data_IF_925666506784
#
_entry.id   IF_925666506784
#
_cell.length_a   1.000
_cell.length_b   1.000
_cell.length_c   1.000
_cell.angle_alpha   90.00
_cell.angle_beta   90.00
_cell.angle_gamma   90.00
#
_symmetry.space_group_name_H-M   'P 1'
#
loop_
_entity.id
_entity.type
_entity.pdbx_description
1 polymer ?
#
# COMPACT_ATOMS: atom_id res chain seq x y z
N UNK A 1 -0.90 20.47 -13.15
CA UNK A 1 -1.72 19.97 -12.30
C UNK A 1 -2.81 19.90 -12.60
N UNK A 2 -3.19 18.02 -12.29
CA UNK A 2 -4.52 17.56 -13.15
C UNK A 2 -5.70 17.05 -12.31
N UNK A 3 -6.96 17.57 -11.97
CA UNK A 3 -7.54 16.95 -11.37
C UNK A 3 -7.47 15.32 -11.59
N UNK A 4 -7.64 14.40 -10.09
CA UNK A 4 -7.33 13.09 -10.40
C UNK A 4 -8.67 12.28 -10.15
N UNK A 5 -8.88 11.22 -10.77
CA UNK A 5 -10.34 10.61 -11.41
C UNK A 5 -10.96 9.58 -10.01
N UNK A 6 -11.63 10.16 -9.34
CA UNK A 6 -12.49 9.27 -7.88
C UNK A 6 -13.20 8.58 -8.55
N UNK A 7 -13.53 7.46 -7.39
CA UNK A 7 -14.41 6.29 -7.53
C UNK A 7 -15.79 6.91 -7.09
N UNK A 8 -16.72 6.08 -7.82
CA UNK A 8 -18.50 6.35 -7.51
C UNK A 8 -18.48 5.72 -6.00
N UNK A 9 -18.77 6.55 -5.23
CA UNK A 9 -18.59 5.35 -3.85
C UNK A 9 -19.27 6.40 -2.66
N UNK A 10 -20.44 5.97 -1.56
CA UNK A 10 -20.94 6.31 -0.49
C UNK A 10 -20.67 5.74 0.90
N UNK A 11 -21.20 6.13 1.56
CA UNK A 11 -20.68 5.45 3.02
C UNK A 11 -21.92 4.84 3.21
N UNK A 12 -23.22 4.69 2.75
CA UNK A 12 -23.83 3.78 2.37
C UNK A 12 -23.58 2.46 1.62
N UNK A 13 -22.62 2.39 0.64
CA UNK A 13 -21.99 1.01 0.32
C UNK A 13 -21.07 0.24 1.48
N UNK A 14 -20.96 1.01 2.50
CA UNK A 14 -19.72 0.09 3.65
C UNK A 14 -20.85 -0.04 4.53
N UNK A 15 -22.23 -0.10 4.85
CA UNK A 15 -23.00 -0.81 5.63
C UNK A 15 -22.92 -1.90 6.16
N UNK A 16 -22.36 -3.01 5.45
CA UNK A 16 -21.99 -4.47 6.17
C UNK A 16 -20.64 -3.91 6.66
N UNK A 17 -19.92 -3.36 6.43
CA UNK A 17 -18.69 -3.17 7.41
C UNK A 17 -18.70 -2.34 8.31
N UNK A 18 -19.45 -1.61 8.23
CA UNK A 18 -19.38 -0.18 9.75
C UNK A 18 -20.54 -1.03 10.91
N UNK A 19 -20.13 -1.11 11.92
CA UNK A 19 -21.02 -0.57 13.02
C UNK A 19 -21.55 0.93 13.29
N UNK A 20 -22.94 0.92 14.02
CA UNK A 20 -23.43 1.43 14.19
C UNK A 20 -23.14 2.61 14.85
N UNK A 21 -22.16 2.45 16.02
CA UNK A 21 -21.28 3.54 16.70
C UNK A 21 -20.08 4.20 15.66
N UNK A 22 -19.74 3.66 15.02
CA UNK A 22 -18.22 3.48 14.04
C UNK A 22 -19.02 4.88 12.67
N UNK A 23 -20.30 4.46 12.36
CA UNK A 23 -21.53 5.75 11.67
C UNK A 23 -21.32 6.60 12.28
N UNK A 24 -22.16 6.69 13.12
CA UNK A 24 -22.27 8.07 14.25
C UNK A 24 -21.28 9.30 13.90
N UNK A 25 -19.66 8.21 14.18
CA UNK A 25 -18.61 9.18 14.83
C UNK A 25 -18.48 9.55 13.57
N UNK A 26 -18.17 8.68 12.41
CA UNK A 26 -17.99 9.43 11.18
C UNK A 26 -18.62 10.35 10.50
N UNK A 27 -20.14 9.96 10.84
CA UNK A 27 -21.67 11.85 10.60
C UNK A 27 -21.22 12.77 11.08
N UNK A 28 -20.71 12.79 12.37
CA UNK A 28 -20.16 13.54 13.67
C UNK A 28 -19.50 14.57 13.15
N UNK A 29 -18.15 13.86 12.82
CA UNK A 29 -17.08 14.31 12.57
C UNK A 29 -17.34 15.20 10.99
N UNK A 30 -17.93 14.69 10.20
CA UNK A 30 -18.02 15.19 8.95
C UNK A 30 -18.90 16.48 8.86
N UNK A 31 -20.22 16.36 9.54
CA UNK A 31 -20.95 16.97 10.09
C UNK A 31 -20.17 18.89 11.07
N UNK A 32 -19.38 18.52 11.15
CA UNK A 32 -18.16 19.48 11.84
C UNK A 32 -17.31 20.00 10.87
N UNK A 33 -17.23 19.69 9.60
CA UNK A 33 -16.60 19.99 8.29
C UNK A 33 -16.75 20.38 7.15
N UNK A 34 -18.03 20.62 7.00
CA UNK A 34 -18.87 20.88 5.94
C UNK A 34 -18.58 22.31 5.25
N UNK A 35 -17.67 23.02 5.69
CA UNK A 35 -17.07 24.27 5.43
C UNK A 35 -15.54 24.00 5.17
N UNK A 36 -15.13 23.18 5.54
CA UNK A 36 -13.92 22.80 5.26
C UNK A 36 -13.29 22.21 4.10
N UNK A 37 -12.29 22.85 3.34
CA UNK A 37 -11.95 22.40 1.99
C UNK A 37 -10.28 21.56 1.75
N UNK A 38 -10.52 20.70 1.43
CA UNK A 38 -9.44 19.87 1.70
C UNK A 38 -8.64 19.67 0.64
N UNK A 39 -7.51 19.54 0.24
CA UNK A 39 -6.54 19.27 -1.00
C UNK A 39 -5.87 18.14 -0.58
N UNK A 40 -6.00 17.07 -1.39
CA UNK A 40 -5.14 16.00 -1.59
C UNK A 40 -4.04 16.39 -2.97
N UNK A 41 -2.55 16.35 -2.25
CA UNK A 41 -1.17 16.34 -3.65
C UNK A 41 -0.33 14.98 -3.67
N UNK A 42 -0.71 14.29 -4.73
CA UNK A 42 0.41 13.19 -4.87
C UNK A 42 0.95 13.22 -6.50
N UNK A 43 1.81 12.14 -6.93
CA UNK A 43 2.66 12.43 -7.84
C UNK A 43 2.37 11.10 -9.35
N UNK A 44 1.05 10.75 -8.54
CA UNK A 44 0.55 9.69 -9.59
C UNK A 44 -1.00 9.83 -9.77
N UNK A 45 -1.81 9.65 -10.70
CA UNK A 45 -3.19 9.57 -10.56
C UNK A 45 -3.76 8.01 -10.29
N UNK A 46 -2.96 6.98 -10.91
CA UNK A 46 -2.93 5.45 -10.86
C UNK A 46 -1.64 4.75 -10.57
N UNK A 47 -1.53 3.06 -10.37
CA UNK A 47 -0.05 2.58 -10.03
C UNK A 47 0.06 2.78 -8.86
N UNK A 48 -0.28 1.93 -7.84
CA UNK A 48 0.30 2.02 -6.39
C UNK A 48 -0.75 2.25 -5.38
N UNK A 49 -0.34 1.88 -4.18
CA UNK A 49 -1.55 1.85 -3.26
C UNK A 49 -2.19 3.17 -3.02
N UNK A 50 -1.02 4.25 -2.58
CA UNK A 50 -1.69 5.92 -2.37
C UNK A 50 -3.04 5.78 -3.44
N UNK A 51 -2.47 5.92 -4.71
CA UNK A 51 -3.17 6.22 -5.70
C UNK A 51 -5.08 5.33 -5.43
N UNK A 52 -4.83 4.09 -5.60
CA UNK A 52 -5.76 3.27 -5.21
C UNK A 52 -6.64 4.03 -4.20
N UNK A 53 -6.26 3.94 -2.93
CA UNK A 53 -6.50 4.73 -1.67
C UNK A 53 -6.98 6.08 -1.88
N UNK A 54 -6.27 6.97 -2.40
CA UNK A 54 -7.10 8.29 -2.61
C UNK A 54 -8.25 8.20 -3.40
N UNK A 55 -8.20 7.62 -4.42
CA UNK A 55 -9.48 7.39 -4.89
C UNK A 55 -10.68 7.31 -4.41
N UNK A 56 -10.97 6.39 -3.47
CA UNK A 56 -11.78 6.36 -2.59
C UNK A 56 -12.48 6.78 -1.29
N UNK A 57 -11.00 7.34 -0.97
CA UNK A 57 -11.14 8.22 0.28
C UNK A 57 -11.72 9.15 -0.22
N UNK A 58 -11.44 10.60 -1.13
CA UNK A 58 -11.72 11.77 -1.33
C UNK A 58 -13.30 11.54 -1.80
N UNK A 59 -13.48 10.28 -2.78
CA UNK A 59 -15.27 10.28 -2.67
C UNK A 59 -15.50 10.26 -1.24
N UNK A 60 -15.13 8.87 -0.19
CA UNK A 60 -15.89 9.26 0.59
C UNK A 60 -16.13 10.35 1.44
N UNK A 61 -14.85 11.27 1.62
CA UNK A 61 -15.03 12.54 1.98
C UNK A 61 -16.16 13.55 1.57
N UNK A 62 -16.33 13.42 0.28
CA UNK A 62 -17.01 14.45 -0.42
C UNK A 62 -18.36 14.01 -0.01
N UNK A 63 -18.34 12.67 -0.11
CA UNK A 63 -20.14 11.42 0.29
C UNK A 63 -20.66 12.35 1.56
N UNK A 64 -19.78 12.51 2.14
CA UNK A 64 -19.75 12.91 4.12
C UNK A 64 -19.82 14.18 4.49
N UNK A 65 -20.05 15.15 2.81
CA UNK A 65 -20.12 16.37 3.03
C UNK A 65 -18.54 17.45 3.32
N UNK A 66 -17.66 16.41 3.26
CA UNK A 66 -16.43 17.47 3.66
C UNK A 66 -16.28 17.65 1.90
N UNK A 67 -15.63 18.63 1.40
CA UNK A 67 -15.13 19.39 0.09
C UNK A 67 -13.91 18.99 0.03
N UNK A 68 -13.28 18.24 -0.48
CA UNK A 68 -11.88 17.40 -0.78
C UNK A 68 -12.16 17.39 -2.30
N UNK A 69 -10.78 17.79 -2.96
CA UNK A 69 -10.30 17.89 -3.98
C UNK A 69 -9.18 17.09 -4.42
N UNK A 70 -8.34 16.44 -4.89
CA UNK A 70 -7.59 15.53 -5.56
C UNK A 70 -6.80 15.99 -6.53
N UNK A 71 -5.52 16.56 -6.18
CA UNK A 71 -4.65 16.35 -7.23
C UNK A 71 -3.05 15.96 -7.76
N UNK A 72 -3.03 15.78 -8.88
CA UNK A 72 -1.64 15.38 -9.26
C UNK A 72 -1.11 16.26 -10.04
N UNK A 73 0.73 16.10 -9.42
CA UNK A 73 1.52 16.97 -9.32
C UNK A 73 2.07 17.03 -10.97
N UNK A 74 2.57 18.01 -11.98
CA UNK A 74 3.45 17.69 -12.92
C UNK A 74 4.52 17.87 -12.67
N UNK A 75 5.66 16.76 -14.06
CA UNK A 75 7.26 17.43 -13.42
C UNK A 75 7.42 16.67 -15.07
N UNK A 76 8.80 17.00 -15.57
CA UNK A 76 9.05 16.06 -16.27
C UNK A 76 9.88 15.00 -16.38
N UNK A 77 11.01 14.26 -16.97
CA UNK A 77 11.98 13.18 -16.61
C UNK A 77 12.44 13.23 -15.77
N UNK A 78 13.33 14.21 -15.92
CA UNK A 78 14.12 14.61 -14.67
C UNK A 78 14.38 15.21 -13.30
N UNK A 79 12.77 15.79 -13.01
CA UNK A 79 12.07 15.26 -11.67
C UNK A 79 11.82 14.84 -11.53
N UNK A 80 11.40 13.43 -12.02
CA UNK A 80 10.52 12.17 -11.39
C UNK A 80 12.16 11.19 -11.29
N UNK A 81 12.95 11.08 -11.90
CA UNK A 81 14.03 10.66 -11.74
C UNK A 81 14.86 11.31 -10.27
N UNK A 82 14.55 12.50 -9.84
CA UNK A 82 15.24 13.19 -8.71
C UNK A 82 14.03 12.75 -7.43
N UNK A 83 12.87 12.69 -7.56
CA UNK A 83 12.15 12.23 -6.78
C UNK A 83 12.05 10.91 -6.38
N UNK A 84 12.73 10.07 -7.49
CA UNK A 84 12.53 8.96 -6.79
C UNK A 84 14.21 8.50 -6.25
N UNK A 85 15.26 9.18 -6.71
CA UNK A 85 15.81 9.24 -6.09
C UNK A 85 16.02 9.41 -4.01
N UNK A 86 15.24 10.85 -4.22
CA UNK A 86 14.86 11.37 -2.73
C UNK A 86 14.03 10.15 -2.08
N UNK A 87 13.01 9.44 -2.62
CA UNK A 87 12.28 8.20 -2.00
C UNK A 87 13.42 7.04 -2.07
N UNK A 88 14.36 7.17 -2.67
CA UNK A 88 14.73 5.68 -2.11
C UNK A 88 15.95 6.23 -1.06
N UNK A 89 16.55 7.27 -1.18
CA UNK A 89 17.77 7.91 -0.34
C UNK A 89 16.48 8.30 1.07
N UNK A 90 15.43 8.26 1.25
CA UNK A 90 14.54 8.47 2.56
C UNK A 90 14.78 6.99 3.36
N UNK A 91 14.39 6.27 1.92
CA UNK A 91 14.75 4.57 2.85
C UNK A 91 16.17 3.82 2.56
N UNK A 92 17.25 4.83 2.71
CA UNK A 92 18.35 4.65 2.82
C UNK A 92 19.05 3.94 1.66
N UNK A 93 18.22 3.84 0.39
CA UNK A 93 19.53 3.84 -0.94
C UNK A 93 18.76 4.52 -1.91
N UNK A 94 20.19 5.58 -2.26
CA UNK A 94 19.84 6.62 -3.04
C UNK A 94 21.77 6.93 -3.77
N UNK A 95 21.79 7.95 -4.99
CA UNK A 95 22.80 7.98 -5.72
C UNK A 95 23.29 9.34 -4.31
N UNK A 96 24.12 10.08 -4.19
CA UNK A 96 24.57 11.19 -3.76
C UNK A 96 24.02 12.43 -4.26
N UNK A 97 22.98 12.91 -2.58
CA UNK A 97 21.82 13.73 -3.36
C UNK A 97 22.80 15.43 -3.32
N UNK A 98 22.81 16.02 -4.95
CA UNK A 98 23.25 16.98 -5.60
C UNK A 98 22.55 18.18 -5.23
N UNK A 99 23.90 18.68 -5.71
CA UNK A 99 23.01 20.48 -5.91
C UNK A 99 21.84 20.82 -7.00
N UNK A 100 22.13 20.28 -7.88
CA UNK A 100 21.51 20.16 -8.85
C UNK A 100 20.06 19.10 -8.68
N UNK A 101 20.14 18.38 -8.46
CA UNK A 101 18.62 17.41 -7.67
C UNK A 101 17.94 18.72 -6.71
N UNK A 102 18.91 19.08 -5.91
CA UNK A 102 17.77 20.29 -4.70
C UNK A 102 17.34 21.62 -5.79
N UNK A 103 18.03 21.78 -6.58
CA UNK A 103 17.51 23.10 -7.52
C UNK A 103 16.69 22.68 -8.12
N UNK A 104 16.60 21.73 -9.24
CA UNK A 104 15.36 20.75 -10.30
C UNK A 104 14.33 20.22 -8.96
N UNK A 105 14.14 19.60 -7.79
CA UNK A 105 13.08 19.31 -7.18
C UNK A 105 12.05 20.61 -6.79
N UNK A 106 13.07 21.80 -6.23
CA UNK A 106 12.80 23.12 -5.37
C UNK A 106 11.95 24.26 -7.20
N UNK A 107 12.47 23.98 -7.83
CA UNK A 107 11.65 24.78 -9.20
C UNK A 107 10.28 23.71 -9.57
N UNK A 108 10.71 22.54 -9.60
CA UNK A 108 9.33 21.61 -10.05
C UNK A 108 8.01 21.65 -8.91
N UNK A 109 8.38 21.98 -7.67
CA UNK A 109 7.80 22.10 -6.63
C UNK A 109 7.13 23.71 -6.56
N UNK A 110 7.87 24.87 -6.63
CA UNK A 110 7.50 26.02 -6.69
C UNK A 110 6.41 26.29 -8.13
N UNK A 111 6.71 25.44 -9.20
CA UNK A 111 5.56 25.65 -10.54
C UNK A 111 4.47 24.54 -10.11
N UNK A 112 4.22 24.19 -9.31
CA UNK A 112 3.58 23.12 -8.98
C UNK A 112 2.44 23.83 -7.82
N UNK A 113 3.28 24.47 -6.90
CA UNK A 113 2.81 25.23 -6.18
C UNK A 113 1.66 26.83 -6.62
N UNK A 114 2.00 27.09 -7.43
CA UNK A 114 1.82 28.11 -8.85
C UNK A 114 0.40 28.15 -8.76
N UNK A 115 0.60 26.40 -9.43
CA UNK A 115 -0.48 25.94 -10.08
C UNK A 115 -1.79 25.64 -9.80
N UNK A 116 -1.77 25.75 -7.92
CA UNK A 116 -2.91 25.59 -7.22
C UNK A 116 -3.87 27.40 -6.97
N UNK A 117 -4.51 27.37 -7.66
CA UNK A 117 -5.02 28.47 -7.69
C UNK A 117 -5.93 29.02 -6.91
N UNK A 118 -6.64 27.69 -5.72
CA UNK A 118 -7.73 27.89 -4.87
C UNK A 118 -6.94 27.91 -3.57
N UNK A 119 -7.61 28.43 -2.53
CA UNK A 119 -7.23 28.57 -1.05
C UNK A 119 -7.95 26.98 -1.01
N UNK A 120 -7.52 26.44 -0.20
CA UNK A 120 -7.68 25.81 1.09
C UNK A 120 -7.47 25.42 2.41
N UNK A 121 -8.45 24.79 3.43
CA UNK A 121 -8.12 25.20 4.89
C UNK A 121 -7.59 24.23 5.23
N UNK A 122 -7.23 22.80 4.37
CA UNK A 122 -5.95 21.59 4.70
C UNK A 122 -5.65 21.26 3.34
N UNK A 123 -4.18 21.40 3.15
CA UNK A 123 -3.92 20.39 2.41
C UNK A 123 -2.49 19.50 2.33
N UNK A 124 -3.10 17.79 2.13
CA UNK A 124 -1.93 16.88 2.09
C UNK A 124 -1.31 16.82 1.20
N UNK A 125 0.03 16.71 1.74
CA UNK A 125 0.74 16.47 0.95
C UNK A 125 1.23 14.84 0.65
N UNK A 126 1.35 14.10 -0.01
CA UNK A 126 1.48 12.59 -0.06
C UNK A 126 3.06 12.11 -0.41
N UNK A 127 3.66 11.92 0.15
CA UNK A 127 4.93 11.26 0.12
C UNK A 127 6.18 12.60 -0.07
N UNK A 128 7.24 12.31 -0.64
CA UNK A 128 8.31 13.51 -1.44
C UNK A 128 8.13 14.39 -2.28
N UNK A 129 7.30 13.53 -2.78
CA UNK A 129 7.03 14.46 -4.35
C UNK A 129 6.76 15.75 -4.47
N UNK A 130 5.57 15.81 -3.85
CA UNK A 130 4.69 17.08 -3.49
C UNK A 130 5.44 18.18 -2.38
N UNK A 131 5.83 17.14 -1.31
CA UNK A 131 6.39 17.99 -0.28
C UNK A 131 6.61 19.36 -0.30
N UNK A 132 7.67 19.64 -1.46
CA UNK A 132 8.74 20.92 -1.63
C UNK A 132 7.57 22.13 -1.97
N UNK A 133 6.24 21.93 -2.18
CA UNK A 133 5.12 22.84 -2.69
C UNK A 133 4.73 23.58 -1.46
N UNK A 134 4.97 23.15 -0.05
CA UNK A 134 4.72 23.93 1.38
C UNK A 134 5.19 24.91 1.13
N UNK A 135 6.55 25.34 0.93
CA UNK A 135 7.32 26.23 1.11
C UNK A 135 6.98 27.62 0.38
N UNK A 136 6.17 27.78 -0.84
CA UNK A 136 5.62 28.71 -1.68
C UNK A 136 4.02 28.70 -1.56
N UNK A 137 3.52 27.12 -1.04
CA UNK A 137 1.96 27.55 -0.74
C UNK A 137 1.20 28.24 1.06
N UNK A 138 2.46 27.39 1.58
CA UNK A 138 2.37 28.45 3.23
C UNK A 138 2.88 30.54 3.01
N UNK A 139 3.68 30.47 1.73
CA UNK A 139 3.80 32.05 2.12
C UNK A 139 2.73 32.71 1.15
N UNK A 140 1.72 31.74 0.45
CA UNK A 140 0.89 32.22 -0.25
C UNK A 140 -0.43 32.03 0.48
N UNK A 141 -0.58 31.62 1.29
CA UNK A 141 -1.98 31.18 2.07
C UNK A 141 -1.84 30.89 3.63
N UNK A 142 -1.26 31.99 4.13
CA UNK A 142 -0.63 31.47 5.35
C UNK A 142 -1.69 30.94 6.81
N UNK A 143 -3.07 30.89 6.11
CA UNK A 143 -4.07 30.34 7.27
C UNK A 143 -4.10 29.16 6.73
N UNK A 144 -3.49 28.26 5.53
CA UNK A 144 -4.03 26.54 5.21
C UNK A 144 -2.79 26.33 6.02
N UNK A 145 -3.72 25.03 6.97
CA UNK A 145 -2.87 23.90 7.69
C UNK A 145 -2.63 23.06 6.62
N UNK A 146 -0.73 22.60 7.12
CA UNK A 146 -0.28 21.65 5.94
C UNK A 146 0.00 20.32 6.36
N UNK A 147 -0.20 19.04 5.88
CA UNK A 147 -0.20 17.68 6.40
C UNK A 147 0.86 16.95 5.64
N UNK A 148 1.85 16.21 5.73
CA UNK A 148 2.78 15.83 4.93
C UNK A 148 2.39 14.23 5.42
N UNK A 149 1.86 13.72 4.65
CA UNK A 149 1.51 12.23 4.75
C UNK A 149 2.36 11.35 3.75
N UNK A 150 3.69 10.86 4.72
CA UNK A 150 4.86 9.73 4.25
C UNK A 150 4.44 7.84 4.37
N UNK A 151 4.06 7.54 3.09
CA UNK A 151 3.90 6.18 3.24
C UNK A 151 5.12 5.12 3.05
N UNK A 152 6.46 5.66 3.21
CA UNK A 152 7.88 5.03 3.47
C UNK A 152 8.43 5.28 4.66
N UNK A 153 8.96 4.25 5.27
CA UNK A 153 9.90 4.04 6.08
C UNK A 153 11.11 4.94 6.12
N UNK A 154 11.06 5.84 7.08
CA UNK A 154 11.99 6.48 7.25
C UNK A 154 13.55 6.50 8.56
N UNK A 155 13.51 4.92 8.87
CA UNK A 155 14.20 4.53 9.96
C UNK A 155 15.81 4.46 9.32
N UNK A 156 16.27 3.83 8.35
CA UNK A 156 17.11 3.91 7.88
C UNK A 156 17.55 5.07 6.70
N UNK A 157 16.85 6.55 6.45
CA UNK A 157 16.95 6.96 6.05
C UNK A 157 18.25 7.59 6.11
N UNK A 158 19.28 8.08 4.53
CA UNK A 158 20.45 8.59 4.58
C UNK A 158 20.12 10.09 5.18
N UNK A 159 21.18 10.39 5.96
CA UNK A 159 21.24 11.71 6.69
C UNK A 159 20.95 12.81 5.54
N UNK A 160 21.26 12.88 4.32
CA UNK A 160 21.44 14.27 3.65
C UNK A 160 20.28 14.44 2.81
N UNK A 161 19.41 13.03 2.70
CA UNK A 161 17.85 13.57 2.13
C UNK A 161 17.04 13.39 3.55
N UNK A 162 16.97 12.79 4.38
CA UNK A 162 16.79 13.37 5.12
C UNK A 162 16.83 14.93 5.82
N UNK A 163 18.06 15.00 5.99
CA UNK A 163 17.94 16.61 6.20
C UNK A 163 17.07 17.59 5.28
N UNK A 164 17.07 17.16 4.18
CA UNK A 164 16.63 18.19 2.94
C UNK A 164 15.16 18.09 3.17
N UNK A 165 14.57 17.26 3.46
CA UNK A 165 13.30 16.91 3.90
C UNK A 165 13.16 17.87 4.65
N UNK A 166 13.75 17.79 5.87
CA UNK A 166 13.26 18.29 6.88
C UNK A 166 13.26 19.39 7.24
N UNK A 167 13.50 20.25 5.90
CA UNK A 167 13.11 21.87 5.88
C UNK A 167 11.51 22.04 5.26
N UNK A 168 11.22 21.08 4.71
CA UNK A 168 10.21 21.06 4.16
C UNK A 168 9.08 20.68 5.49
N UNK A 169 9.20 19.75 5.70
CA UNK A 169 8.38 19.55 7.12
C UNK A 169 8.48 19.95 8.30
N UNK A 170 9.49 20.86 8.28
CA UNK A 170 8.88 21.97 9.25
C UNK A 170 8.24 23.19 9.18
N UNK A 171 7.74 23.33 8.16
CA UNK A 171 6.76 23.55 7.37
C UNK A 171 5.04 23.23 7.12
N UNK A 172 5.47 22.23 8.31
CA UNK A 172 3.52 21.76 7.96
C UNK A 172 3.58 21.18 9.72
N UNK A 173 2.34 21.11 9.85
CA UNK A 173 1.79 21.47 11.09
C UNK A 173 1.51 19.76 11.63
N UNK A 174 0.76 18.94 10.88
CA UNK A 174 1.68 17.35 11.13
C UNK A 174 2.08 16.98 10.62
N UNK A 175 3.03 15.85 10.35
CA UNK A 175 3.90 14.54 9.91
C UNK A 175 2.60 13.14 10.23
N UNK A 176 2.53 12.86 9.26
CA UNK A 176 1.65 11.02 9.31
C UNK A 176 2.49 10.11 8.80
N UNK A 177 2.22 8.73 9.23
CA UNK A 177 2.86 7.37 8.90
C UNK A 177 2.14 6.67 9.26
N UNK A 178 2.39 5.52 8.88
CA UNK A 178 2.03 4.16 8.90
C UNK A 178 2.67 3.48 10.10
N UNK A 179 3.56 3.82 10.80
CA UNK A 179 4.05 3.81 12.06
C UNK A 179 4.55 4.18 12.54
N UNK A 180 4.48 4.62 13.99
CA UNK A 180 5.05 5.52 14.77
C UNK A 180 6.95 5.52 14.78
N UNK A 181 7.30 4.91 14.41
CA UNK A 181 8.98 4.42 14.69
C UNK A 181 9.18 5.25 13.15
N UNK A 182 8.48 4.97 12.05
CA UNK A 182 8.91 5.74 10.61
C UNK A 182 9.25 7.11 10.78
N UNK A 183 8.51 8.10 11.70
CA UNK A 183 8.80 9.24 11.76
C UNK A 183 9.91 9.65 12.85
N UNK A 184 10.48 8.48 13.51
CA UNK A 184 10.99 9.06 15.00
C UNK A 184 12.20 9.38 14.93
N UNK A 185 13.33 9.67 13.44
CA UNK A 185 14.35 10.88 13.47
C UNK A 185 13.67 11.81 12.83
N UNK A 186 12.36 12.80 12.50
CA UNK A 186 11.51 14.17 12.42
C UNK A 186 11.93 14.77 13.65
N UNK A 187 12.48 15.65 13.54
CA UNK A 187 12.16 16.30 15.00
C UNK A 187 11.29 17.49 14.87
N UNK A 188 10.79 18.29 15.58
CA UNK A 188 9.88 19.80 14.95
C UNK A 188 8.66 19.47 14.71
N UNK A 189 7.95 18.89 14.23
CA UNK A 189 6.34 18.38 14.07
C UNK A 189 6.18 17.54 14.64
N UNK A 190 5.05 17.35 14.89
CA UNK A 190 3.71 16.71 15.57
C UNK A 190 3.45 15.45 15.08
N UNK A 191 3.68 14.09 15.06
CA UNK A 191 3.81 12.97 14.45
C UNK A 191 2.30 12.13 14.98
N UNK A 192 1.52 12.07 13.84
CA UNK A 192 0.41 11.34 14.07
C UNK A 192 0.49 9.64 12.93
N UNK A 193 -0.14 9.16 13.88
CA UNK A 193 0.17 7.54 13.34
C UNK A 193 -1.51 7.11 12.59
N UNK A 194 -1.46 7.19 11.44
CA UNK A 194 -2.59 6.63 10.60
C UNK A 194 -2.07 5.54 9.55
N UNK A 195 -2.65 4.09 10.07
CA UNK A 195 -2.55 3.07 9.11
C UNK A 195 -2.99 2.85 7.78
N UNK A 196 -2.45 2.46 6.37
CA UNK A 196 -3.35 2.81 5.57
C UNK A 196 -4.45 1.57 5.30
N UNK A 197 -5.25 1.37 4.71
CA UNK A 197 -6.47 0.83 4.66
C UNK A 197 -6.81 0.41 3.05
N UNK A 198 -7.35 -0.87 3.00
CA UNK A 198 -8.14 -1.65 1.68
C UNK A 198 -9.51 -1.07 1.48
N UNK A 199 -10.28 -0.88 0.18
CA UNK A 199 -11.17 -0.23 0.28
C UNK A 199 -11.82 -2.18 -0.40
N UNK A 200 -13.10 -2.84 0.54
CA UNK A 200 -13.53 -3.91 0.36
C UNK A 200 -14.04 -3.80 -0.80
N UNK A 201 -14.93 -3.29 -1.51
CA UNK A 201 -15.85 -2.86 -2.64
C UNK A 201 -15.28 -2.68 -4.20
N UNK A 202 -14.00 -2.88 -4.10
CA UNK A 202 -12.78 -2.98 -5.19
C UNK A 202 -13.11 -4.20 -5.94
N UNK A 203 -12.80 -4.59 -7.11
CA UNK A 203 -13.05 -5.54 -7.73
C UNK A 203 -11.29 -6.59 -7.18
N UNK A 204 -10.84 -5.96 -6.71
CA UNK A 204 -9.52 -6.91 -5.96
C UNK A 204 -10.17 -7.65 -4.89
N UNK A 205 -10.70 -6.66 -4.03
CA UNK A 205 -11.58 -7.29 -2.66
C UNK A 205 -12.40 -7.65 -2.60
N UNK A 206 -13.74 -7.27 -3.13
CA UNK A 206 -14.93 -7.98 -3.25
C UNK A 206 -15.27 -9.04 -3.34
N UNK A 207 -16.57 -9.57 -2.65
CA UNK A 207 -16.86 -10.98 -2.96
C UNK A 207 -17.22 -11.10 -4.44
N UNK A 208 -16.37 -12.41 -5.18
CA UNK A 208 -16.99 -13.19 -6.00
C UNK A 208 -18.24 -13.92 -6.60
N UNK A 209 -19.35 -13.29 -7.53
CA UNK A 209 -20.17 -14.39 -8.01
C UNK A 209 -19.61 -15.48 -8.30
N UNK A 210 -20.77 -16.75 -8.15
CA UNK A 210 -20.06 -18.29 -8.80
C UNK A 210 -19.40 -18.35 -10.24
N UNK A 211 -20.55 -17.34 -11.43
CA UNK A 211 -19.99 -17.31 -12.45
C UNK A 211 -18.94 -16.21 -12.72
N UNK A 212 -18.46 -15.40 -11.61
CA UNK A 212 -17.08 -14.42 -11.85
C UNK A 212 -16.20 -15.48 -11.43
N UNK A 213 -16.31 -16.19 -10.82
CA UNK A 213 -15.22 -17.57 -10.15
C UNK A 213 -15.22 -18.25 -11.16
N UNK A 214 -15.76 -18.70 -11.39
CA UNK A 214 -15.60 -19.58 -12.80
C UNK A 214 -15.10 -19.24 -14.06
N UNK A 215 -15.31 -18.08 -14.18
CA UNK A 215 -14.57 -17.30 -14.97
C UNK A 215 -12.95 -16.83 -15.11
N UNK A 216 -13.16 -17.03 -14.06
CA UNK A 216 -11.44 -16.47 -13.46
C UNK A 216 -10.56 -17.78 -13.01
N UNK A 217 -11.12 -18.93 -13.05
CA UNK A 217 -10.60 -20.05 -13.08
C UNK A 217 -10.28 -20.47 -14.02
N UNK A 218 -11.43 -20.39 -15.20
CA UNK A 218 -10.42 -20.71 -16.46
C UNK A 218 -9.79 -19.65 -17.29
N UNK A 219 -9.49 -18.56 -16.83
CA UNK A 219 -8.47 -17.83 -17.00
C UNK A 219 -7.29 -18.50 -16.68
N UNK A 220 -7.20 -18.88 -15.59
CA UNK A 220 -5.80 -18.87 -14.88
C UNK A 220 -5.95 -20.82 -14.68
N UNK A 221 -6.57 -21.16 -16.12
CA UNK A 221 -6.77 -22.90 -16.03
C UNK A 221 -5.44 -23.99 -15.78
N UNK A 222 -4.28 -23.26 -16.49
CA UNK A 222 -2.75 -24.00 -16.48
C UNK A 222 -2.12 -23.86 -15.18
N UNK A 223 -2.88 -22.90 -14.06
CA UNK A 223 -2.36 -23.46 -12.40
C UNK A 223 -3.54 -24.13 -11.95
N UNK A 224 -4.81 -24.26 -12.25
CA UNK A 224 -5.81 -25.18 -11.77
C UNK A 224 -6.25 -24.96 -10.31
N UNK A 225 -6.42 -23.34 -10.05
CA UNK A 225 -6.83 -23.52 -8.26
C UNK A 225 -7.41 -24.05 -7.65
N UNK A 226 -8.22 -25.12 -8.25
CA UNK A 226 -9.22 -25.63 -7.80
C UNK A 226 -9.03 -27.12 -7.42
N UNK A 227 -7.74 -27.77 -7.98
CA UNK A 227 -7.26 -28.78 -7.69
C UNK A 227 -6.73 -29.14 -6.04
N UNK A 228 -7.17 -30.70 -5.68
CA UNK A 228 -6.17 -30.46 -4.48
C UNK A 228 -5.34 -30.73 -3.87
N UNK A 229 -4.06 -30.05 -4.87
CA UNK A 229 -2.46 -29.70 -4.36
C UNK A 229 -2.74 -28.19 -3.73
N UNK A 230 -2.19 -28.19 -2.85
CA UNK A 230 -1.78 -26.62 -2.40
C UNK A 230 -0.91 -25.91 -3.42
N UNK A 231 -1.62 -24.49 -3.21
CA UNK A 231 -1.58 -23.46 -4.00
C UNK A 231 -1.10 -22.23 -3.10
N UNK A 232 0.03 -21.60 -3.55
CA UNK A 232 0.81 -20.79 -2.72
C UNK A 232 0.82 -19.72 -3.85
N UNK A 233 0.72 -17.93 -3.31
CA UNK A 233 0.70 -17.39 -3.99
C UNK A 233 1.44 -16.41 -3.10
N UNK A 234 2.69 -15.48 -4.33
CA UNK A 234 2.81 -14.16 -3.93
C UNK A 234 2.27 -12.56 -4.46
N UNK A 235 1.48 -11.66 -4.54
CA UNK A 235 1.15 -10.60 -5.34
C UNK A 235 2.25 -9.63 -5.01
N UNK A 236 2.97 -9.40 -5.83
CA UNK A 236 3.92 -8.00 -5.49
C UNK A 236 4.99 -7.47 -6.99
N UNK A 237 5.16 -6.39 -6.93
CA UNK A 237 5.70 -6.35 -8.35
C UNK A 237 7.12 -7.15 -8.14
N UNK A 238 8.09 -7.79 -9.53
CA UNK A 238 9.23 -7.85 -9.61
C UNK A 238 10.23 -6.83 -9.13
N UNK A 239 10.86 -6.87 -7.56
CA UNK A 239 10.71 -5.84 -6.47
C UNK A 239 12.11 -7.01 -6.04
N UNK A 240 13.54 -6.40 -6.12
CA UNK A 240 14.51 -7.01 -5.37
C UNK A 240 14.17 -7.04 -3.67
N UNK A 241 13.23 -6.05 -3.24
CA UNK A 241 12.97 -6.10 -1.89
C UNK A 241 11.42 -6.99 -1.27
N UNK A 242 11.00 -7.69 -2.40
CA UNK A 242 10.00 -8.43 -2.11
C UNK A 242 10.21 -9.89 -2.05
N UNK A 243 11.81 -10.39 -2.74
CA UNK A 243 12.61 -11.31 -2.64
C UNK A 243 11.90 -12.60 -3.29
N UNK A 244 11.13 -12.43 -4.37
CA UNK A 244 10.41 -13.27 -5.38
C UNK A 244 11.29 -14.98 -5.37
N UNK A 245 12.67 -14.71 -5.37
CA UNK A 245 13.85 -15.78 -5.68
C UNK A 245 13.35 -16.63 -3.99
N UNK A 246 13.60 -15.75 -3.08
CA UNK A 246 13.49 -16.26 -1.81
C UNK A 246 11.92 -17.23 -2.09
N UNK A 247 10.93 -16.47 -2.42
CA UNK A 247 9.63 -17.36 -2.12
C UNK A 247 10.05 -18.66 -3.43
N UNK A 248 10.27 -18.78 -4.64
CA UNK A 248 10.95 -19.64 -5.09
C UNK A 248 12.08 -21.05 -4.50
N UNK A 249 12.46 -20.76 -3.26
CA UNK A 249 13.26 -21.51 -2.90
C UNK A 249 12.35 -22.13 -1.37
N UNK A 250 11.57 -21.30 -1.27
CA UNK A 250 10.32 -21.55 -0.17
C UNK A 250 9.28 -22.81 -0.95
N UNK A 251 8.90 -22.32 -1.98
CA UNK A 251 8.02 -23.23 -2.47
C UNK A 251 8.33 -24.75 -2.68
N UNK A 252 9.85 -24.61 -3.48
CA UNK A 252 10.83 -25.94 -3.19
C UNK A 252 10.95 -26.51 -2.15
N UNK A 253 11.14 -26.27 -0.80
CA UNK A 253 11.16 -26.42 0.42
C UNK A 253 10.15 -27.15 0.96
N UNK A 254 8.94 -26.48 0.20
CA UNK A 254 7.60 -27.01 0.41
C UNK A 254 6.85 -28.54 -0.30
N UNK A 255 7.28 -28.48 -1.41
CA UNK A 255 6.89 -29.00 -2.24
C UNK A 255 7.64 -30.45 -2.46
N UNK A 256 8.94 -30.57 -1.59
CA UNK A 256 9.55 -32.20 -0.91
C UNK A 256 8.79 -32.69 -0.08
N UNK A 257 8.22 -32.12 0.54
CA UNK A 257 7.07 -32.29 1.51
C UNK A 257 5.49 -32.81 0.95
N UNK A 258 5.08 -31.73 0.45
CA UNK A 258 3.50 -32.17 -0.33
C UNK A 258 4.00 -31.67 -1.91
N UNK A 259 3.68 -32.54 -2.73
CA UNK A 259 4.38 -32.97 -3.97
C UNK A 259 3.30 -32.22 -4.39
N UNK A 260 3.38 -31.80 -5.80
CA UNK A 260 1.98 -31.32 -6.66
C UNK A 260 1.77 -29.79 -6.51
N UNK A 261 2.43 -29.15 -4.96
CA UNK A 261 2.32 -27.74 -4.58
C UNK A 261 2.78 -26.78 -5.63
N UNK A 262 1.75 -25.98 -6.18
CA UNK A 262 2.01 -24.85 -7.15
C UNK A 262 2.24 -23.43 -6.95
N UNK A 263 2.93 -22.87 -7.43
CA UNK A 263 3.12 -21.46 -6.91
C UNK A 263 2.67 -20.62 -7.75
N UNK A 264 2.12 -19.16 -7.51
CA UNK A 264 1.73 -18.10 -8.71
C UNK A 264 2.38 -17.12 -7.76
N UNK A 265 3.15 -16.77 -9.18
CA UNK A 265 3.89 -14.89 -8.70
C UNK A 265 3.54 -14.14 -9.76
N UNK A 266 2.11 -13.60 -8.67
CA UNK A 266 1.16 -12.39 -9.49
C UNK A 266 1.69 -10.90 -9.19
N UNK A 267 2.11 -10.16 -10.16
CA UNK A 267 2.21 -9.03 -10.29
C UNK A 267 2.34 -7.81 -11.55
N UNK A 268 2.60 -6.72 -11.47
CA UNK A 268 2.51 -5.95 -12.83
C UNK A 268 4.22 -6.60 -13.84
N UNK A 269 3.93 -6.12 -14.88
CA UNK A 269 5.44 -6.06 -15.73
C UNK A 269 6.02 -4.64 -15.87
N UNK A 270 7.51 -4.60 -14.86
CA UNK A 270 7.80 -3.74 -14.69
C UNK A 270 8.75 -2.85 -15.66
N UNK A 271 7.74 -2.32 -16.83
CA UNK A 271 7.93 -2.00 -18.13
C UNK A 271 9.12 -1.16 -18.11
N UNK A 272 8.91 0.03 -17.51
CA UNK A 272 9.81 1.14 -16.97
C UNK A 272 10.56 1.48 -16.08
N UNK A 273 10.56 -0.12 -15.46
CA UNK A 273 11.97 0.00 -14.46
C UNK A 273 12.80 -1.25 -14.44
N UNK A 274 13.79 -0.59 -14.95
CA UNK A 274 15.01 -1.38 -15.54
C UNK A 274 15.43 -2.98 -14.59
N UNK A 275 15.15 -2.33 -13.16
CA UNK A 275 15.67 -3.48 -12.44
C UNK A 275 14.89 -4.53 -11.64
N UNK A 276 13.05 -3.73 -12.12
CA UNK A 276 12.28 -5.08 -11.59
C UNK A 276 12.30 -5.91 -13.02
N UNK A 277 12.84 -5.65 -14.21
CA UNK A 277 12.85 -6.43 -15.59
C UNK A 277 14.19 -7.80 -15.51
N UNK A 278 15.17 -7.32 -14.62
CA UNK A 278 16.46 -8.08 -14.10
C UNK A 278 15.76 -8.95 -13.28
N UNK A 279 15.11 -8.43 -12.12
CA UNK A 279 14.45 -9.77 -11.38
C UNK A 279 13.55 -10.21 -11.85
N UNK A 280 12.21 -10.05 -12.72
CA UNK A 280 11.73 -11.05 -13.64
C UNK A 280 12.33 -11.84 -14.27
N UNK A 281 13.88 -11.42 -15.08
CA UNK A 281 14.34 -12.14 -15.99
C UNK A 281 15.34 -13.22 -14.88
N UNK A 282 15.59 -13.37 -13.76
CA UNK A 282 16.66 -13.72 -12.98
C UNK A 282 15.00 -15.42 -12.37
N UNK A 283 13.74 -14.86 -12.17
CA UNK A 283 13.34 -15.22 -11.50
C UNK A 283 12.64 -16.46 -12.16
N UNK A 284 12.63 -15.71 -13.60
CA UNK A 284 11.80 -16.92 -14.72
C UNK A 284 12.97 -17.57 -15.41
N UNK A 285 14.00 -17.73 -15.17
CA UNK A 285 15.09 -18.65 -15.63
C UNK A 285 15.86 -19.69 -14.13
N UNK A 286 15.09 -18.90 -12.87
CA UNK A 286 15.23 -19.79 -12.16
C UNK A 286 14.19 -21.12 -12.15
N UNK A 287 13.20 -20.36 -12.81
CA UNK A 287 11.68 -21.23 -12.56
C UNK A 287 11.68 -22.05 -14.11
N UNK A 288 12.50 -22.03 -14.96
CA UNK A 288 12.82 -22.40 -16.03
C UNK A 288 12.55 -24.23 -16.48
N UNK A 289 11.40 -24.25 -16.90
CA UNK A 289 10.88 -26.23 -16.79
C UNK A 289 10.24 -26.68 -15.60
N UNK A 290 9.70 -25.59 -14.39
CA UNK A 290 9.31 -26.21 -13.63
C UNK A 290 7.50 -26.19 -13.66
N UNK A 291 7.26 -27.15 -13.98
CA UNK A 291 5.52 -26.93 -14.68
C UNK A 291 4.66 -26.41 -13.10
N UNK A 292 5.07 -26.60 -12.53
CA UNK A 292 4.47 -25.92 -10.91
C UNK A 292 4.14 -24.13 -10.70
N UNK A 293 4.94 -23.56 -11.60
CA UNK A 293 5.52 -22.58 -10.50
C UNK A 293 5.19 -21.38 -12.16
N UNK A 294 4.17 -20.47 -11.76
CA UNK A 294 3.39 -19.72 -13.03
C UNK A 294 3.70 -17.79 -12.30
N UNK A 295 4.58 -17.90 -13.57
CA UNK A 295 4.43 -16.41 -13.28
C UNK A 295 3.38 -15.64 -14.31
N UNK A 296 3.11 -15.21 -13.41
CA UNK A 296 1.60 -14.20 -14.25
C UNK A 296 1.80 -12.51 -13.84
N UNK A 297 2.16 -12.25 -15.05
CA UNK A 297 2.07 -10.73 -15.29
C UNK A 297 0.57 -9.74 -15.29
N UNK A 298 0.36 -8.77 -15.09
CA UNK A 298 -0.90 -7.58 -15.76
C UNK A 298 -1.30 -8.45 -15.70
N UNK A 299 -2.66 -9.45 -14.62
CA UNK A 299 -3.64 -10.20 -14.34
C UNK A 299 -4.71 -8.69 -13.99
N UNK A 300 -6.60 -8.79 -14.72
CA UNK A 300 -7.59 -8.38 -13.75
C UNK A 300 -7.14 -8.32 -12.41
N UNK A 301 -7.71 -7.03 -11.72
CA UNK A 301 -7.94 -7.26 -9.82
C UNK A 301 -8.75 -8.24 -9.57
N UNK A 302 -9.93 -8.73 -10.79
CA UNK A 302 -10.55 -9.99 -10.27
C UNK A 302 -9.82 -10.91 -10.19
N UNK A 303 -8.71 -11.12 -11.00
CA UNK A 303 -7.98 -12.80 -11.51
C UNK A 303 -6.99 -12.86 -10.44
N UNK A 304 -6.91 -11.59 -9.94
CA UNK A 304 -5.93 -11.03 -8.45
C UNK A 304 -6.50 -11.90 -7.44
N UNK A 305 -8.00 -11.02 -6.94
CA UNK A 305 -8.73 -11.32 -5.93
C UNK A 305 -9.03 -13.06 -5.40
N UNK A 306 -9.85 -13.47 -7.21
CA UNK A 306 -9.44 -15.07 -7.39
C UNK A 306 -8.16 -15.76 -6.83
N UNK A 307 -7.10 -15.57 -7.15
CA UNK A 307 -6.32 -16.33 -6.58
C UNK A 307 -5.83 -16.14 -5.44
N UNK A 308 -5.73 -14.68 -4.47
CA UNK A 308 -5.89 -14.82 -3.40
C UNK A 308 -6.90 -15.44 -2.26
N UNK A 309 -7.77 -15.67 -2.60
CA UNK A 309 -8.73 -16.73 -2.17
C UNK A 309 -8.98 -18.26 -2.52
N UNK A 310 -8.10 -18.43 -3.69
CA UNK A 310 -7.76 -19.71 -3.90
C UNK A 310 -6.96 -20.18 -3.27
N UNK A 311 -6.01 -19.46 -2.92
CA UNK A 311 -4.56 -19.72 -2.01
C UNK A 311 -5.29 -20.16 -0.57
N UNK A 312 -4.32 -21.39 -0.41
CA UNK A 312 -4.04 -21.85 0.96
C UNK A 312 -3.00 -21.26 1.94
N UNK A 313 -2.05 -20.18 1.33
CA UNK A 313 -1.37 -19.66 1.60
C UNK A 313 -1.27 -18.00 1.05
N UNK A 314 -0.61 -17.15 1.64
CA UNK A 314 -0.27 -16.51 0.91
C UNK A 314 1.40 -16.22 1.36
N UNK A 315 1.86 -15.80 0.94
CA UNK A 315 3.55 -15.06 1.26
C UNK A 315 4.53 -14.15 0.77
N UNK A 316 4.11 -13.17 1.77
CA UNK A 316 4.82 -11.64 1.26
C UNK A 316 5.68 -11.49 2.84
N UNK A 317 6.99 -12.06 1.95
CA UNK A 317 8.12 -12.15 2.65
C UNK A 317 8.87 -11.26 2.45
N UNK A 318 8.67 -9.77 1.97
CA UNK A 318 9.54 -8.90 2.11
C UNK A 318 10.85 -8.37 2.82
N UNK A 319 11.86 -7.75 2.20
CA UNK A 319 12.99 -7.34 3.04
C UNK A 319 12.89 -6.55 3.64
N UNK A 320 12.38 -5.59 2.51
CA UNK A 320 11.60 -4.22 2.73
C UNK A 320 10.34 -3.80 2.90
N UNK A 321 9.66 -3.17 3.67
CA UNK A 321 7.94 -2.82 3.15
C UNK A 321 7.27 -1.39 3.96
N UNK A 322 6.81 -0.57 3.35
CA UNK A 322 5.68 0.59 4.09
C UNK A 322 4.67 -0.28 4.55
N UNK A 323 4.15 -0.78 4.21
CA UNK A 323 3.04 -1.31 4.63
C UNK A 323 2.71 -2.81 4.39
N UNK A 324 2.90 -2.83 2.68
CA UNK A 324 2.01 -4.31 2.54
C UNK A 324 0.66 -4.67 2.24
N UNK A 325 -0.60 -3.68 1.15
CA UNK A 325 -1.56 -3.79 1.04
C UNK A 325 -1.96 -5.01 0.77
N UNK A 326 -1.53 -6.13 0.11
CA UNK A 326 -1.57 -7.38 -0.44
C UNK A 326 -2.13 -8.63 1.01
N UNK A 327 -1.07 -8.00 1.99
CA UNK A 327 -1.08 -8.70 3.66
C UNK A 327 -3.11 -8.65 3.50
N UNK A 328 -3.12 -7.35 4.26
CA UNK A 328 -4.54 -6.66 4.71
C UNK A 328 -5.63 -7.42 3.19
N UNK A 329 -5.14 -7.25 1.74
CA UNK A 329 -5.65 -8.16 1.04
C UNK A 329 -6.41 -9.57 0.92
N UNK A 330 -5.51 -9.70 1.59
CA UNK A 330 -5.13 -11.64 1.89
C UNK A 330 -6.16 -12.15 2.94
N UNK A 331 -6.08 -11.54 4.32
CA UNK A 331 -6.59 -11.84 5.18
C UNK A 331 -8.07 -11.28 5.15
N UNK A 332 -8.54 -10.11 4.54
CA UNK A 332 -9.66 -9.48 3.92
C UNK A 332 -10.41 -10.83 3.18
N UNK A 333 -9.84 -11.70 2.78
CA UNK A 333 -10.00 -12.97 2.29
C UNK A 333 -10.39 -14.68 2.48
N UNK A 334 -9.83 -14.09 3.73
CA UNK A 334 -9.61 -14.96 4.86
C UNK A 334 -8.49 -15.87 4.40
N UNK A 335 -7.69 -15.57 3.55
CA UNK A 335 -6.28 -16.58 2.99
C UNK A 335 -5.27 -15.79 4.22
N UNK A 336 -4.64 -16.96 5.30
CA UNK A 336 -3.49 -16.80 5.88
C UNK A 336 -2.24 -16.38 4.92
N UNK A 337 -1.38 -15.68 6.18
CA UNK A 337 -0.49 -14.85 5.39
C UNK A 337 1.11 -15.38 5.89
N UNK A 338 1.81 -15.55 5.56
CA UNK A 338 2.91 -15.77 6.02
C UNK A 338 4.16 -14.50 5.86
N UNK A 339 4.03 -13.85 6.56
CA UNK A 339 4.80 -12.14 6.05
C UNK A 339 6.35 -12.38 7.10
N UNK A 340 7.05 -11.34 6.19
CA UNK A 340 8.30 -11.33 6.66
C UNK A 340 8.18 -10.05 7.57
N UNK A 341 9.00 -10.03 8.87
CA UNK A 341 9.07 -9.31 10.25
C UNK A 341 9.85 -8.03 9.68
N UNK A 342 9.36 -6.77 8.68
CA UNK A 342 9.63 -5.73 8.55
C UNK A 342 8.62 -4.77 7.88
N UNK A 343 8.79 -3.67 8.44
CA UNK A 343 7.91 -2.83 7.71
C UNK A 343 6.37 -2.73 8.77
N UNK A 344 5.54 -2.58 7.80
CA UNK A 344 4.21 -2.44 8.31
C UNK A 344 3.67 -4.01 8.05
N UNK A 345 4.36 -5.11 8.24
CA UNK A 345 3.48 -6.48 8.00
C UNK A 345 2.82 -6.28 9.20
N UNK A 346 4.43 -6.42 10.56
CA UNK A 346 3.93 -6.71 11.40
C UNK A 346 2.62 -6.42 12.10
N UNK A 347 2.10 -4.96 11.50
CA UNK A 347 0.73 -4.11 11.58
C UNK A 347 -0.42 -5.15 11.62
N UNK A 348 0.00 -5.90 10.66
CA UNK A 348 -1.87 -6.60 10.02
C UNK A 348 -1.40 -8.21 10.19
N UNK A 349 -0.14 -8.52 10.62
CA UNK A 349 0.00 -10.54 11.40
C UNK A 349 0.23 -9.76 12.88
N UNK A 350 -0.61 -10.97 13.91
CA UNK A 350 -0.29 -11.46 14.89
C UNK A 350 0.23 -12.67 14.74
N UNK A 351 1.40 -13.02 15.16
CA UNK A 351 2.08 -14.04 14.71
C UNK A 351 1.10 -15.53 15.06
N UNK A 352 1.11 -16.43 14.92
CA UNK A 352 -0.05 -17.51 15.32
C UNK A 352 -1.32 -17.42 15.21
N UNK A 353 -1.68 -16.28 15.31
CA UNK A 353 -3.26 -15.69 15.66
C UNK A 353 -4.15 -15.53 13.90
N UNK A 354 -3.47 -14.93 13.61
CA UNK A 354 -3.77 -14.94 11.84
C UNK A 354 -2.87 -14.81 10.71
N UNK A 355 -1.83 -15.22 11.29
CA UNK A 355 -0.70 -15.69 10.21
C UNK A 355 0.53 -16.07 10.96
N UNK A 356 1.62 -15.97 10.18
CA UNK A 356 3.00 -15.85 10.67
C UNK A 356 3.79 -14.87 10.45
N UNK A 357 4.64 -14.06 11.47
CA UNK A 357 5.58 -13.59 10.79
C UNK A 357 7.06 -14.20 11.18
N UNK A 358 7.95 -14.28 10.21
CA UNK A 358 9.42 -14.85 10.12
C UNK A 358 10.32 -13.83 10.11
N UNK A 359 11.13 -14.06 10.18
CA UNK A 359 13.08 -13.03 9.91
C UNK A 359 12.72 -13.11 8.46
N UNK A 360 13.29 -11.81 8.03
CA UNK A 360 13.86 -11.84 6.47
C UNK A 360 15.00 -12.84 5.99
N UNK A 361 14.45 -13.77 5.03
CA UNK A 361 15.65 -14.78 4.63
C UNK A 361 15.55 -16.02 5.18
N UNK A 362 15.32 -15.97 6.33
CA UNK A 362 14.90 -17.42 6.69
C UNK A 362 13.82 -18.34 6.19
N UNK A 363 14.36 -18.55 4.78
CA UNK A 363 13.64 -19.37 4.28
C UNK A 363 13.24 -20.96 4.60
N UNK A 364 13.88 -21.44 5.67
CA UNK A 364 13.49 -22.60 6.26
C UNK A 364 12.59 -22.57 7.14
N UNK A 365 12.49 -20.91 8.33
CA UNK A 365 11.38 -21.03 8.85
C UNK A 365 9.89 -20.42 8.21
N UNK A 366 10.04 -20.10 7.02
CA UNK A 366 8.80 -19.83 6.03
C UNK A 366 8.15 -20.93 5.33
N UNK A 367 9.42 -21.89 5.14
CA UNK A 367 8.45 -23.26 4.63
C UNK A 367 7.97 -24.15 5.86
N UNK A 368 8.56 -23.89 6.78
CA UNK A 368 8.01 -24.74 8.13
C UNK A 368 6.67 -23.96 8.15
N UNK A 369 6.56 -23.05 8.61
CA UNK A 369 5.13 -22.02 8.66
C UNK A 369 4.51 -22.54 7.78
N UNK A 370 4.44 -22.71 6.09
CA UNK A 370 3.31 -23.32 5.10
C UNK A 370 3.33 -24.64 5.48
N UNK A 371 4.63 -25.55 5.88
CA UNK A 371 3.79 -26.77 5.74
C UNK A 371 2.83 -27.16 6.87
N UNK A 372 3.35 -26.11 8.12
CA UNK A 372 1.92 -26.16 9.38
C UNK A 372 0.86 -26.05 9.28
N UNK A 373 0.37 -24.74 7.95
CA UNK A 373 -0.67 -24.32 7.52
C UNK A 373 -1.48 -25.59 6.57
N UNK A 374 -0.65 -25.77 5.91
CA UNK A 374 -0.77 -26.88 5.29
C UNK A 374 -1.57 -28.75 5.87
N UNK A 375 -0.47 -28.86 6.84
CA UNK A 375 -1.24 -29.85 7.87
C UNK A 375 -2.65 -30.24 8.49
N UNK A 376 -2.41 -28.52 9.13
CA UNK A 376 -3.44 -28.25 9.85
C UNK A 376 -4.72 -27.43 9.21
N UNK A 377 -5.48 -28.31 8.44
CA UNK A 377 -6.51 -26.93 7.99
C UNK A 377 -7.06 -26.36 8.68
N UNK A 378 -7.83 -27.09 9.78
CA UNK A 378 -8.89 -26.61 10.80
C UNK A 378 -8.30 -25.22 11.22
N UNK A 379 -6.95 -25.26 11.59
CA UNK A 379 -6.31 -24.40 11.83
C UNK A 379 -6.37 -23.08 11.17
N UNK A 380 -6.07 -23.30 9.68
CA UNK A 380 -5.70 -22.35 8.46
C UNK A 380 -7.23 -21.82 8.84
N UNK A 381 -8.55 -22.39 8.64
CA UNK A 381 -9.44 -21.58 8.41
C UNK A 381 -9.81 -20.95 9.60
N UNK A 382 -9.37 -21.67 10.74
CA UNK A 382 -9.57 -20.43 12.31
C UNK A 382 -8.93 -18.91 11.82
N UNK A 383 -7.56 -19.69 11.94
CA UNK A 383 -6.37 -18.63 11.45
C UNK A 383 -6.68 -17.74 10.18
N UNK A 384 -7.89 -17.59 9.29
CA UNK A 384 -8.24 -17.03 7.88
C UNK A 384 -9.47 -15.96 8.31
N UNK A 385 -10.64 -16.57 9.46
CA UNK A 385 -11.49 -15.90 9.86
C UNK A 385 -10.90 -14.60 10.98
N UNK A 386 -10.02 -15.05 11.81
CA UNK A 386 -9.40 -14.21 12.80
C UNK A 386 -8.54 -13.07 11.85
N UNK A 387 -8.02 -13.39 10.76
CA UNK A 387 -7.48 -12.20 10.13
C UNK A 387 -8.37 -11.53 9.44
N UNK A 388 -9.93 -12.09 9.18
CA UNK A 388 -10.83 -11.19 8.40
C UNK A 388 -11.27 -10.05 9.55
N UNK A 389 -11.37 -10.77 10.33
CA UNK A 389 -12.17 -9.95 11.12
C UNK A 389 -11.27 -8.42 11.70
N UNK A 390 -9.93 -9.00 12.24
CA UNK A 390 -8.79 -8.07 12.26
C UNK A 390 -8.72 -6.97 11.39
N UNK A 391 -8.89 -7.19 9.73
CA UNK A 391 -9.06 -6.67 8.93
C UNK A 391 -10.35 -5.75 8.76
N UNK A 392 -11.05 -6.20 9.42
CA UNK A 392 -12.41 -5.81 9.38
C UNK A 392 -12.71 -4.52 10.35
N UNK A 393 -11.74 -4.52 11.05
CA UNK A 393 -11.91 -3.60 12.74
C UNK A 393 -10.78 -2.67 12.38
N UNK A 394 -9.56 -3.15 11.80
CA UNK A 394 -8.54 -2.15 11.56
C UNK A 394 -8.11 -1.62 9.98
N UNK A 395 -8.09 -1.91 9.29
CA UNK A 395 -7.49 -1.91 7.54
C UNK A 395 -8.54 -1.87 6.40
N UNK A 396 -9.85 -1.17 7.27
CA UNK A 396 -11.02 -0.77 6.13
C UNK A 396 -11.23 0.39 5.44
N UNK A 397 -11.47 0.71 4.77
CA UNK A 397 -11.42 2.34 4.26
C UNK A 397 -12.48 3.18 5.02
N UNK A 398 -13.56 2.95 5.71
CA UNK A 398 -14.45 3.29 6.51
C UNK A 398 -13.51 3.81 7.82
N UNK A 399 -12.58 2.95 8.56
CA UNK A 399 -11.93 3.40 9.26
C UNK A 399 -10.87 4.17 9.21
N UNK A 400 -10.35 4.33 7.91
CA UNK A 400 -9.27 5.27 6.89
C UNK A 400 -9.75 6.68 7.05
N UNK A 401 -11.44 7.30 6.39
CA UNK A 401 -11.94 7.61 6.53
C UNK A 401 -12.20 8.76 7.71
N UNK A 402 -13.02 8.07 8.82
CA UNK A 402 -12.62 8.31 10.11
C UNK A 402 -11.54 9.15 10.86
N UNK A 403 -9.97 8.41 10.68
CA UNK A 403 -8.96 8.81 10.78
C UNK A 403 -8.59 10.03 9.97
N UNK A 404 -9.08 10.32 8.52
CA UNK A 404 -8.89 11.55 8.14
C UNK A 404 -9.64 12.83 8.35
N UNK A 405 -10.96 12.18 8.73
CA UNK A 405 -12.02 13.33 9.37
C UNK A 405 -11.06 13.91 10.64
N UNK A 406 -10.92 12.46 11.93
CA UNK A 406 -9.58 13.43 12.74
C UNK A 406 -9.18 14.16 12.60
N UNK A 407 -8.37 13.95 11.74
CA UNK A 407 -6.80 14.60 11.09
C UNK A 407 -6.94 16.02 10.99
N UNK A 408 -8.21 16.28 9.89
CA UNK A 408 -8.39 17.18 9.68
C UNK A 408 -9.11 18.14 10.62
N UNK A 409 -10.17 17.21 11.13
CA UNK A 409 -10.69 18.46 12.36
C UNK A 409 -9.41 19.19 13.66
N UNK A 410 -8.59 18.74 13.81
CA UNK A 410 -7.50 18.81 14.51
C UNK A 410 -6.47 19.96 13.97
N UNK A 411 -6.79 19.87 12.93
CA UNK A 411 -5.66 20.96 12.05
C UNK A 411 -6.29 22.17 11.46
N UNK A 412 -7.69 22.22 11.39
CA UNK A 412 -8.47 23.18 10.47
C UNK A 412 -9.12 24.12 11.48
#
# INVERSE_FOLDING_TARGET
>A
MDDAPTRDRSLADYDEHLTGERRERIESLAAGLTDTRVLHLNSTPSGGGVAEMLRSLVALMNDAGVPTDWRVIDGDEAFFEVTKAIHNGLQGEGPPLTDGMRETYRRWTEENAAAVADEYDVVVLHDPQPLGTVEALAERFPETAFVWRCHIDLTDADPAYLEFVRGFVGRTDRAVFSRPEYGERLDGVERVTVPPAIDPLTEKNRALGGDERAAEADRVAPLDPAADSPLLVQVSRFDPWKDPLGVVEVYRQVAEAFPGTRLALVGGMPDDDPEGMEVFREVRGATEGDPDVHLLTDQPDATVNHLQREADVVLQKSLREGFALTVSEALWKRTPVVGGDVGGIPLQIRDGENGYLVAPKDYPAVADRVRRLLEEEDRNGRMGETGREFVRERFLLPRLLRDYLELVEAVA
#
